data_IF_675514066552
#
_entry.id   IF_675514066552
#
_cell.length_a   1.000
_cell.length_b   1.000
_cell.length_c   1.000
_cell.angle_alpha   90.00
_cell.angle_beta   90.00
_cell.angle_gamma   90.00
#
_symmetry.space_group_name_H-M   'P 1'
#
loop_
_entity.id
_entity.type
_entity.pdbx_description
1 polymer ?
#
# COMPACT_ATOMS: atom_id res chain seq x y z
N UNK A 1 -12.87 -5.99 -10.41
CA UNK A 1 -13.66 -6.23 -9.24
C UNK A 1 -14.10 -7.90 -9.81
N UNK A 2 -13.78 -8.65 -9.13
CA UNK A 2 -14.40 -10.12 -9.73
C UNK A 2 -15.45 -11.05 -8.44
N UNK A 3 -16.89 -10.88 -10.06
CA UNK A 3 -17.98 -11.00 -9.41
C UNK A 3 -17.76 -12.00 -8.78
N UNK A 4 -17.77 -12.51 -7.52
CA UNK A 4 -17.92 -13.80 -7.32
C UNK A 4 -18.94 -14.79 -7.82
N UNK A 5 -18.50 -16.45 -7.24
CA UNK A 5 -19.55 -16.96 -7.72
C UNK A 5 -20.91 -17.30 -8.31
N UNK A 6 -21.12 -16.76 -9.44
CA UNK A 6 -22.99 -16.73 -9.69
C UNK A 6 -23.12 -18.05 -9.52
N UNK A 7 -23.50 -19.20 -9.08
CA UNK A 7 -24.99 -20.18 -8.69
C UNK A 7 -25.69 -19.88 -9.37
N UNK A 8 -26.00 -19.06 -9.44
CA UNK A 8 -27.89 -18.98 -10.10
C UNK A 8 -27.49 -19.75 -11.55
N UNK A 9 -26.69 -18.78 -12.42
CA UNK A 9 -26.55 -19.01 -13.87
C UNK A 9 -25.62 -19.91 -13.89
N UNK A 10 -25.17 -20.93 -13.03
CA UNK A 10 -24.55 -21.96 -13.78
C UNK A 10 -25.05 -23.06 -13.31
N UNK A 11 -26.32 -23.07 -12.61
CA UNK A 11 -27.54 -23.91 -12.72
C UNK A 11 -28.22 -24.02 -13.59
N UNK A 12 -28.58 -22.51 -14.18
CA UNK A 12 -28.98 -21.80 -15.13
C UNK A 12 -28.95 -23.03 -16.41
N UNK A 13 -27.54 -22.81 -16.67
CA UNK A 13 -26.83 -24.06 -17.53
C UNK A 13 -25.99 -25.47 -17.74
N UNK A 14 -26.38 -25.80 -16.52
CA UNK A 14 -25.76 -27.22 -15.92
C UNK A 14 -26.56 -27.77 -15.05
N UNK A 15 -27.45 -28.86 -15.28
CA UNK A 15 -28.42 -29.28 -14.81
C UNK A 15 -27.77 -30.36 -13.73
N UNK A 16 -28.00 -29.50 -12.67
CA UNK A 16 -27.72 -30.25 -11.06
C UNK A 16 -28.29 -30.64 -10.08
N UNK A 17 -28.81 -31.26 -9.02
CA UNK A 17 -29.76 -31.48 -8.62
C UNK A 17 -30.26 -30.49 -7.44
N UNK A 18 -28.43 -29.64 -7.23
CA UNK A 18 -28.64 -28.68 -5.94
C UNK A 18 -27.50 -27.96 -5.90
N UNK A 19 -27.69 -26.53 -5.56
CA UNK A 19 -26.00 -25.38 -5.44
C UNK A 19 -25.43 -26.46 -4.62
N UNK A 20 -25.73 -27.46 -3.43
CA UNK A 20 -24.60 -28.25 -2.57
C UNK A 20 -24.38 -29.40 -3.53
N UNK A 21 -24.49 -30.09 -4.31
CA UNK A 21 -24.03 -31.08 -5.28
C UNK A 21 -23.17 -29.85 -6.22
N UNK A 22 -23.99 -28.82 -6.38
CA UNK A 22 -22.64 -28.36 -7.56
C UNK A 22 -21.81 -27.68 -6.92
N UNK A 23 -21.06 -26.92 -5.67
CA UNK A 23 -20.29 -27.00 -4.32
C UNK A 23 -19.42 -28.09 -4.62
N UNK A 24 -19.86 -29.25 -4.28
CA UNK A 24 -18.67 -30.56 -4.33
C UNK A 24 -18.69 -30.99 -5.57
N UNK A 25 -18.97 -30.72 -6.99
CA UNK A 25 -18.39 -30.94 -8.14
C UNK A 25 -17.12 -29.55 -8.73
N UNK A 26 -17.65 -28.55 -7.99
CA UNK A 26 -16.56 -27.72 -8.81
C UNK A 26 -15.63 -27.87 -7.54
N UNK A 27 -15.64 -28.36 -5.99
CA UNK A 27 -14.53 -28.43 -4.77
C UNK A 27 -13.61 -27.61 -5.21
N UNK A 28 -12.15 -27.40 -5.64
CA UNK A 28 -11.22 -26.77 -5.53
C UNK A 28 -10.94 -25.96 -6.56
N UNK A 29 -11.76 -25.72 -7.08
CA UNK A 29 -12.49 -24.90 -8.09
C UNK A 29 -12.73 -23.44 -7.81
N UNK A 30 -13.44 -23.60 -6.55
CA UNK A 30 -14.29 -22.29 -6.31
C UNK A 30 -13.71 -22.55 -4.24
N UNK A 31 -13.94 -21.48 -3.64
CA UNK A 31 -13.19 -21.26 -2.04
C UNK A 31 -14.24 -20.03 -1.01
N UNK A 32 -14.86 -21.11 0.08
CA UNK A 32 -15.27 -19.95 0.69
C UNK A 32 -14.65 -18.68 0.93
N UNK A 33 -15.24 -17.35 0.84
CA UNK A 33 -14.20 -16.42 1.03
C UNK A 33 -13.89 -16.14 2.53
N UNK A 34 -12.71 -15.88 2.97
CA UNK A 34 -12.66 -16.05 4.42
C UNK A 34 -12.93 -15.05 5.11
N UNK A 35 -12.52 -13.70 5.04
CA UNK A 35 -12.99 -12.11 5.12
C UNK A 35 -14.68 -12.30 4.80
N UNK A 36 -15.03 -12.62 3.92
CA UNK A 36 -17.14 -12.46 4.17
C UNK A 36 -17.41 -13.40 5.34
N UNK A 37 -16.58 -14.85 5.39
CA UNK A 37 -16.96 -15.49 6.16
C UNK A 37 -16.62 -15.33 7.81
N UNK A 38 -15.74 -14.63 7.92
CA UNK A 38 -15.74 -13.95 9.13
C UNK A 38 -16.30 -13.29 9.74
N UNK A 39 -17.06 -12.22 8.71
CA UNK A 39 -17.97 -11.82 8.76
C UNK A 39 -19.42 -11.66 9.06
N UNK A 40 -19.23 -13.18 8.79
CA UNK A 40 -20.97 -13.88 8.97
C UNK A 40 -21.43 -14.09 7.28
N UNK A 41 -20.61 -13.65 6.74
CA UNK A 41 -21.24 -13.69 5.16
C UNK A 41 -20.87 -14.62 4.16
N UNK A 42 -21.50 -15.90 4.07
CA UNK A 42 -21.22 -17.46 2.89
C UNK A 42 -21.30 -16.62 1.96
N UNK A 43 -20.30 -16.51 0.84
CA UNK A 43 -19.59 -16.46 -0.39
C UNK A 43 -18.44 -17.19 -1.04
N UNK A 44 -18.32 -17.60 -2.13
CA UNK A 44 -17.63 -18.05 -3.11
C UNK A 44 -17.52 -17.34 -3.77
N UNK A 45 -15.75 -17.59 -3.88
CA UNK A 45 -14.86 -16.87 -5.05
C UNK A 45 -13.75 -17.70 -5.79
N UNK A 46 -13.37 -18.12 -6.74
CA UNK A 46 -12.66 -18.47 -8.08
C UNK A 46 -11.71 -18.79 -6.93
N UNK A 47 -10.86 -20.06 -7.41
CA UNK A 47 -9.62 -20.14 -7.02
C UNK A 47 -8.75 -19.14 -6.99
N UNK A 48 -8.67 -18.81 -8.47
CA UNK A 48 -7.37 -17.64 -8.73
C UNK A 48 -8.12 -16.32 -7.86
N UNK A 49 -8.80 -16.16 -7.91
CA UNK A 49 -9.25 -14.75 -6.56
C UNK A 49 -8.93 -15.25 -5.53
N UNK A 50 -9.65 -16.57 -4.90
CA UNK A 50 -8.80 -16.90 -3.62
C UNK A 50 -7.31 -16.51 -3.66
N UNK A 51 -6.44 -17.37 -4.41
CA UNK A 51 -4.67 -16.99 -4.56
C UNK A 51 -4.26 -15.96 -4.93
N UNK A 52 -5.09 -14.69 -4.76
CA UNK A 52 -4.33 -13.98 -5.36
C UNK A 52 -4.66 -12.43 -4.44
N UNK A 53 -4.31 -11.52 -4.63
CA UNK A 53 -4.72 -9.88 -3.80
C UNK A 53 -4.40 -10.52 -2.64
N UNK A 54 -4.47 -9.92 -1.55
CA UNK A 54 -3.64 -9.67 0.13
C UNK A 54 -3.87 -11.16 0.40
N UNK A 55 -3.35 -12.21 0.32
CA UNK A 55 -2.75 -13.49 0.47
C UNK A 55 -2.13 -13.41 1.87
N UNK A 56 -1.71 -12.62 2.40
CA UNK A 56 -1.25 -12.55 3.74
C UNK A 56 -2.47 -12.39 4.67
N UNK A 57 -3.33 -11.21 4.19
CA UNK A 57 -4.93 -10.89 5.47
C UNK A 57 -5.36 -12.54 5.24
N UNK A 58 -5.77 -13.16 3.86
CA UNK A 58 -6.31 -13.99 3.78
C UNK A 58 -5.71 -15.57 4.72
N UNK A 59 -4.73 -15.63 4.82
CA UNK A 59 -3.89 -16.55 5.53
C UNK A 59 -4.29 -16.51 6.62
N UNK A 60 -3.93 -15.05 7.45
CA UNK A 60 -4.39 -14.84 8.91
C UNK A 60 -5.89 -15.60 9.15
N UNK A 61 -6.64 -14.75 8.36
CA UNK A 61 -8.14 -14.79 8.65
C UNK A 61 -8.16 -16.66 8.40
N UNK A 62 -7.82 -17.33 7.78
CA UNK A 62 -7.70 -18.81 7.77
C UNK A 62 -6.98 -19.67 8.89
N UNK A 63 -6.01 -19.37 8.91
CA UNK A 63 -5.32 -19.60 9.95
C UNK A 63 -6.05 -19.57 11.58
N UNK A 64 -7.20 -18.44 11.74
CA UNK A 64 -8.03 -17.98 13.02
C UNK A 64 -8.90 -19.40 13.01
N UNK A 65 -9.90 -19.69 11.80
CA UNK A 65 -10.74 -20.68 11.79
C UNK A 65 -9.98 -21.90 12.38
N UNK A 66 -8.88 -22.43 11.74
CA UNK A 66 -7.82 -23.62 11.80
C UNK A 66 -7.88 -23.67 13.16
N UNK A 67 -7.78 -22.61 14.15
CA UNK A 67 -6.87 -22.25 15.76
C UNK A 67 -8.35 -22.71 16.45
N UNK A 68 -9.47 -22.06 15.94
CA UNK A 68 -10.72 -22.59 16.58
C UNK A 68 -11.59 -23.24 16.09
N UNK A 69 -10.90 -24.69 15.60
CA UNK A 69 -11.25 -25.62 15.07
C UNK A 69 -12.87 -25.79 14.45
N UNK A 70 -12.89 -25.01 13.55
CA UNK A 70 -14.26 -24.73 13.31
C UNK A 70 -14.17 -25.33 11.94
N UNK A 71 -15.32 -26.74 11.88
CA UNK A 71 -15.06 -27.82 11.24
C UNK A 71 -16.38 -26.93 9.66
N UNK A 72 -16.53 -26.06 9.66
CA UNK A 72 -17.52 -25.73 8.02
C UNK A 72 -17.07 -25.84 6.98
N UNK A 73 -15.42 -25.99 6.69
CA UNK A 73 -14.64 -26.11 5.72
C UNK A 73 -13.78 -26.46 6.15
N UNK A 74 -12.46 -27.13 5.19
CA UNK A 74 -11.15 -27.43 5.07
C UNK A 74 -10.22 -26.41 5.66
N UNK A 75 -10.11 -25.74 6.16
CA UNK A 75 -9.46 -24.65 6.61
C UNK A 75 -8.17 -24.99 6.70
N UNK A 76 -7.77 -26.39 6.89
CA UNK A 76 -6.48 -26.85 7.17
C UNK A 76 -5.69 -26.74 5.80
N UNK A 77 -6.95 -26.98 4.81
CA UNK A 77 -6.42 -27.22 3.24
C UNK A 77 -6.04 -26.14 2.87
N UNK A 78 -6.90 -25.18 2.88
CA UNK A 78 -6.70 -23.82 2.46
C UNK A 78 -5.89 -23.01 2.88
N UNK A 79 -5.40 -23.38 4.23
CA UNK A 79 -3.93 -22.56 4.79
C UNK A 79 -3.00 -22.99 3.81
N UNK A 80 -3.08 -24.72 3.60
CA UNK A 80 -1.33 -24.74 2.82
C UNK A 80 -1.76 -24.29 1.56
N UNK A 81 -2.69 -23.89 1.06
CA UNK A 81 -2.46 -23.17 -0.99
C UNK A 81 -1.94 -22.03 -0.73
N UNK A 82 -2.76 -21.14 0.90
CA UNK A 82 -1.97 -20.04 1.13
C UNK A 82 -0.78 -19.02 1.24
N UNK A 83 -0.55 -20.92 2.32
CA UNK A 83 1.03 -20.83 2.63
C UNK A 83 2.05 -20.83 1.17
N UNK A 84 1.73 -21.84 0.22
CA UNK A 84 2.50 -21.65 -0.63
C UNK A 84 2.95 -21.11 -1.83
N UNK A 85 1.58 -19.90 -1.80
CA UNK A 85 1.91 -18.94 -2.99
C UNK A 85 1.90 -17.72 -1.82
N UNK A 86 2.68 -17.37 -0.60
CA UNK A 86 2.62 -16.38 0.13
C UNK A 86 3.94 -15.84 -0.18
N UNK A 87 3.74 -14.47 -0.69
CA UNK A 87 4.67 -13.58 -1.15
C UNK A 87 6.05 -13.60 -0.32
N UNK A 88 7.31 -13.48 -0.25
CA UNK A 88 8.16 -13.49 0.50
C UNK A 88 8.15 -11.80 1.16
N UNK A 89 8.33 -12.02 2.77
CA UNK A 89 8.56 -10.90 3.52
C UNK A 89 10.00 -9.70 2.84
N UNK A 90 9.10 -8.59 2.15
CA UNK A 90 10.15 -7.45 1.58
C UNK A 90 10.71 -7.06 3.28
N UNK A 91 11.77 -6.30 3.37
CA UNK A 91 12.27 -5.59 4.15
C UNK A 91 12.87 -4.13 3.94
N UNK A 92 12.82 -3.65 4.48
CA UNK A 92 13.72 -2.40 4.09
C UNK A 92 14.46 -2.12 3.18
N UNK A 93 15.62 -3.17 3.42
CA UNK A 93 17.20 -2.98 2.52
C UNK A 93 16.53 -3.11 1.15
N UNK A 94 15.17 -4.53 1.21
CA UNK A 94 15.22 -4.41 -0.41
C UNK A 94 14.00 -3.36 -0.87
N UNK A 95 13.85 -2.24 -0.50
CA UNK A 95 12.67 -1.02 -1.02
C UNK A 95 14.05 -0.14 -1.68
N UNK A 96 14.37 -0.24 -2.97
CA UNK A 96 14.91 1.18 -3.17
C UNK A 96 13.99 2.46 -3.67
N UNK A 97 14.52 3.29 -2.65
CA UNK A 97 13.53 4.80 -2.50
C UNK A 97 14.10 5.97 -3.43
N UNK A 98 14.11 6.73 -4.03
CA UNK A 98 14.73 8.49 -4.49
C UNK A 98 13.94 9.19 -3.65
N UNK A 99 14.53 9.94 -2.86
CA UNK A 99 13.71 11.11 -3.01
C UNK A 99 13.05 11.84 -4.31
N UNK A 100 11.44 11.92 -3.48
CA UNK A 100 10.37 11.88 -4.70
C UNK A 100 9.52 10.99 -5.20
N UNK A 101 10.02 9.66 -4.44
CA UNK A 101 9.10 8.84 -4.66
C UNK A 101 7.86 8.99 -4.28
N UNK A 102 7.05 8.29 -5.55
CA UNK A 102 5.27 9.26 -5.60
C UNK A 102 4.80 8.09 -3.96
N UNK A 103 4.86 7.25 -3.92
CA UNK A 103 4.83 6.40 -2.47
C UNK A 103 4.85 6.44 -1.54
N UNK A 104 5.72 7.32 -1.59
CA UNK A 104 6.04 8.11 -0.04
C UNK A 104 5.84 9.41 0.35
N UNK A 105 4.42 9.47 1.43
CA UNK A 105 3.80 10.46 1.54
C UNK A 105 4.26 12.05 1.65
N UNK A 106 3.69 12.94 1.09
CA UNK A 106 4.08 14.16 0.95
C UNK A 106 4.77 14.51 2.90
N UNK A 107 3.65 14.12 3.65
CA UNK A 107 4.29 14.59 4.88
C UNK A 107 5.53 14.00 5.61
N UNK A 108 5.78 13.27 5.36
CA UNK A 108 7.47 12.95 5.23
C UNK A 108 8.27 13.70 4.81
N UNK A 109 8.05 13.62 3.87
CA UNK A 109 8.88 14.68 3.27
C UNK A 109 9.14 16.38 3.87
N UNK A 110 7.80 16.56 4.48
CA UNK A 110 7.33 17.36 4.83
C UNK A 110 7.90 17.85 6.60
N UNK A 111 7.88 16.61 7.18
CA UNK A 111 8.90 16.77 8.24
C UNK A 111 10.06 17.01 8.46
N UNK A 112 11.06 16.14 7.28
CA UNK A 112 12.05 16.27 7.04
C UNK A 112 12.52 17.62 6.99
N UNK A 113 11.75 18.52 6.12
CA UNK A 113 12.15 19.50 5.77
C UNK A 113 12.33 20.81 6.51
N UNK A 114 10.98 20.67 7.61
CA UNK A 114 10.55 21.72 8.71
C UNK A 114 12.49 21.14 9.82
N UNK A 115 12.52 19.86 10.17
CA UNK A 115 13.80 19.57 11.30
C UNK A 115 14.95 19.79 10.59
N UNK A 116 15.21 19.53 9.45
CA UNK A 116 16.31 19.70 8.41
C UNK A 116 17.13 21.24 8.40
N UNK A 117 15.80 22.00 7.71
CA UNK A 117 15.76 23.36 7.42
C UNK A 117 15.67 24.32 8.47
N UNK A 118 14.32 24.37 9.18
CA UNK A 118 13.91 25.23 10.20
C UNK A 118 14.08 24.97 11.40
N UNK A 119 14.89 23.67 11.80
CA UNK A 119 15.45 22.97 13.37
C UNK A 119 13.99 22.84 14.30
N UNK A 120 12.99 22.98 13.70
CA UNK A 120 11.67 22.16 14.44
C UNK A 120 11.35 20.81 13.80
N UNK A 121 10.64 20.55 15.39
CA UNK A 121 10.33 18.99 15.36
C UNK A 121 8.66 18.95 15.36
N UNK A 122 8.47 18.23 14.23
CA UNK A 122 6.93 17.82 14.09
C UNK A 122 6.53 16.18 14.51
N UNK A 123 5.67 15.50 14.60
CA UNK A 123 4.91 14.20 14.33
C UNK A 123 4.44 14.36 13.24
N UNK A 124 4.95 13.07 12.49
CA UNK A 124 3.96 12.63 11.48
C UNK A 124 2.28 12.76 11.25
N UNK A 125 1.88 13.16 11.78
CA UNK A 125 0.07 13.37 12.39
C UNK A 125 0.03 14.79 11.99
N UNK A 126 0.97 15.36 12.28
CA UNK A 126 0.63 16.90 12.39
C UNK A 126 0.37 17.32 10.91
N UNK A 127 -0.90 18.49 10.82
CA UNK A 127 -1.22 18.68 9.89
C UNK A 127 -0.45 19.97 9.27
N UNK A 128 0.45 20.06 9.95
CA UNK A 128 1.36 21.89 9.42
C UNK A 128 2.65 20.54 8.46
N UNK A 129 2.60 19.72 9.01
CA UNK A 129 3.88 18.95 7.61
C UNK A 129 3.49 18.53 6.49
N UNK A 130 2.07 17.86 6.08
CA UNK A 130 1.06 17.79 5.33
C UNK A 130 1.39 18.94 4.08
N UNK A 131 1.08 19.95 4.95
CA UNK A 131 1.26 21.33 3.99
C UNK A 131 2.39 21.93 3.26
N UNK A 132 4.05 21.25 3.79
CA UNK A 132 4.89 22.07 2.97
C UNK A 132 5.14 22.15 1.58
N UNK A 133 4.26 20.93 0.99
CA UNK A 133 4.65 20.24 -0.22
C UNK A 133 3.53 20.41 -0.67
N UNK A 134 3.28 20.88 -2.50
CA UNK A 134 2.38 20.51 -3.16
C UNK A 134 3.10 19.77 -4.12
N UNK A 135 2.37 19.35 -4.87
CA UNK A 135 2.18 18.10 -5.97
C UNK A 135 1.35 18.72 -7.10
N UNK A 136 1.77 19.39 -8.50
CA UNK A 136 1.15 20.14 -9.44
C UNK A 136 0.47 18.51 -10.26
N UNK A 137 -1.21 18.79 -10.46
CA UNK A 137 -2.16 18.16 -10.91
C UNK A 137 -1.74 17.52 -12.23
N UNK A 138 -0.89 18.75 -13.22
CA UNK A 138 -0.49 18.72 -14.22
C UNK A 138 0.77 17.65 -14.79
N UNK A 139 1.72 17.74 -14.46
CA UNK A 139 3.21 17.40 -14.27
C UNK A 139 3.86 16.61 -13.78
N UNK A 140 3.10 16.79 -11.99
CA UNK A 140 3.39 16.12 -10.72
C UNK A 140 4.92 16.71 -10.50
N UNK A 141 4.97 17.82 -10.68
CA UNK A 141 6.26 18.69 -10.06
C UNK A 141 5.83 18.68 -8.72
N UNK A 142 6.72 18.89 -7.54
CA UNK A 142 6.89 18.78 -6.29
C UNK A 142 7.42 20.10 -5.87
N UNK A 143 6.72 21.83 -5.07
CA UNK A 143 7.41 22.47 -4.99
C UNK A 143 7.30 22.74 -3.30
N UNK A 144 7.73 23.48 -2.37
CA UNK A 144 7.23 24.12 -1.47
C UNK A 144 6.07 24.96 -1.50
N UNK A 145 5.12 24.89 -0.64
CA UNK A 145 4.17 26.01 -0.38
C UNK A 145 4.02 26.27 0.87
N UNK A 146 2.64 26.65 1.73
CA UNK A 146 2.26 27.62 2.50
C UNK A 146 3.57 28.16 3.39
N UNK A 147 2.89 28.34 4.93
CA UNK A 147 4.06 29.32 5.88
C UNK A 147 5.48 28.99 5.30
N UNK A 148 5.62 27.56 4.75
CA UNK A 148 6.92 27.05 4.89
C UNK A 148 7.92 27.56 3.76
N UNK A 149 7.16 27.78 2.52
CA UNK A 149 7.99 28.25 0.96
C UNK A 149 8.71 29.60 1.36
N UNK A 150 7.77 30.78 2.14
CA UNK A 150 7.76 32.44 2.26
C UNK A 150 8.46 32.48 3.64
N UNK A 151 9.36 31.30 4.47
CA UNK A 151 9.85 31.72 5.71
C UNK A 151 11.24 32.15 5.31
N UNK A 152 11.82 32.64 5.27
CA UNK A 152 13.47 33.12 4.85
C UNK A 152 14.81 31.88 5.34
N UNK A 153 15.21 32.17 4.87
CA UNK A 153 16.32 30.95 4.79
C UNK A 153 17.20 31.38 6.28
N UNK A 154 17.09 30.39 7.11
CA UNK A 154 18.24 30.73 8.45
C UNK A 154 20.03 30.34 7.84
N UNK A 155 20.71 30.35 9.01
CA UNK A 155 21.96 29.99 8.69
C UNK A 155 21.86 28.64 8.95
N UNK A 156 20.89 27.47 9.06
CA UNK A 156 21.16 26.15 8.77
C UNK A 156 20.68 26.01 7.28
N UNK A 157 19.61 26.27 7.09
CA UNK A 157 19.09 25.97 5.52
C UNK A 157 20.54 26.49 4.76
N UNK A 158 21.14 27.92 4.86
CA UNK A 158 22.11 28.38 3.90
C UNK A 158 23.36 27.17 3.98
N UNK A 159 23.83 26.57 5.20
CA UNK A 159 25.08 26.09 5.16
C UNK A 159 24.88 24.72 4.91
N UNK A 160 23.88 24.16 4.25
CA UNK A 160 23.41 22.77 3.65
C UNK A 160 23.66 23.20 2.58
N UNK A 161 23.42 24.18 1.62
CA UNK A 161 23.70 24.33 0.23
C UNK A 161 25.06 24.68 0.12
N UNK A 162 25.18 25.04 -1.55
CA UNK A 162 26.32 25.13 -2.25
C UNK A 162 26.30 26.92 -2.56
N UNK A 163 27.33 27.45 -1.86
CA UNK A 163 27.86 28.76 -2.01
C UNK A 163 27.83 28.91 -3.55
N UNK A 164 27.41 30.23 -3.75
CA UNK A 164 27.64 30.93 -4.94
C UNK A 164 26.63 30.00 -6.17
N UNK A 165 26.13 29.10 -5.79
CA UNK A 165 25.49 28.16 -6.70
C UNK A 165 23.78 28.62 -6.74
N UNK A 166 22.98 28.17 -8.08
CA UNK A 166 21.70 28.44 -7.76
C UNK A 166 20.79 27.36 -6.55
N UNK A 167 21.79 26.43 -6.23
CA UNK A 167 21.63 25.87 -5.27
C UNK A 167 22.09 25.65 -3.82
N UNK A 168 21.75 27.60 -3.30
CA UNK A 168 22.63 28.18 -2.42
C UNK A 168 21.60 27.88 -0.93
N UNK A 169 20.88 26.89 -1.02
CA UNK A 169 20.13 26.47 0.28
C UNK A 169 19.87 25.43 0.30
N UNK A 170 19.97 24.09 1.51
CA UNK A 170 19.38 23.11 1.45
C UNK A 170 18.03 22.71 0.70
N UNK A 171 17.03 23.56 1.40
CA UNK A 171 15.63 23.65 0.34
C UNK A 171 15.84 23.68 -0.43
N UNK A 172 16.57 24.25 -1.33
CA UNK A 172 16.86 24.26 -3.22
C UNK A 172 17.48 23.35 -3.71
N UNK A 173 18.39 22.24 -2.87
CA UNK A 173 18.67 21.23 -2.95
C UNK A 173 17.65 20.20 -3.03
N UNK A 174 16.84 20.32 -1.81
CA UNK A 174 15.72 18.80 -1.64
C UNK A 174 14.68 19.04 -2.29
N UNK A 175 14.57 20.41 -2.57
CA UNK A 175 13.23 20.82 -4.10
C UNK A 175 13.58 19.84 -5.23
N UNK A 176 15.26 20.48 -6.10
CA UNK A 176 15.70 19.50 -6.78
C UNK A 176 15.58 18.07 -6.48
N UNK A 177 16.33 17.78 -5.86
CA UNK A 177 15.63 16.21 -5.42
C UNK A 177 14.32 15.33 -5.81
N UNK A 178 13.59 16.41 -5.18
CA UNK A 178 12.42 16.19 -5.21
C UNK A 178 11.58 15.79 -6.28
N UNK A 179 12.06 16.65 -7.55
CA UNK A 179 11.40 16.79 -9.05
C UNK A 179 13.00 15.87 -10.33
N UNK A 180 13.38 15.26 -9.12
CA UNK A 180 14.87 14.94 -10.51
C UNK A 180 15.13 13.48 -10.77
N UNK A 181 15.16 12.80 -11.66
CA UNK A 181 15.28 11.79 -12.25
C UNK A 181 16.71 11.42 -11.92
N UNK A 182 17.54 11.51 -11.51
CA UNK A 182 19.18 11.52 -11.13
C UNK A 182 19.10 11.77 -9.71
N UNK A 183 19.86 10.86 -8.94
CA UNK A 183 20.50 11.39 -7.61
C UNK A 183 21.81 12.65 -7.59
N UNK A 184 22.30 13.07 -8.39
CA UNK A 184 23.28 13.78 -8.39
C UNK A 184 22.87 15.01 -8.72
N UNK A 185 23.50 16.60 -8.50
CA UNK A 185 23.49 17.27 -8.78
C UNK A 185 24.88 17.96 -9.63
N UNK A 186 24.42 18.23 -10.90
CA UNK A 186 24.94 18.86 -12.04
C UNK A 186 25.59 20.04 -11.48
#
# INVERSE_FOLDING_TARGET
>A
DGRGVDFAYMMSIYQVESQMTLIEELGDLIMPDPEKYLNGELTYVSRQDFLSGDVVTKLEVVDLFVKQDNQDFNWSHYAGLLEAIKPARITLADIDYRIGSRWIPLAVYGKFAQETFMGKAYELSDQEVATVLEVSPIDGVITYQSKFAYTYSNATDRSLGVPASRYDSGRKIFENLLNSNQPTIT
#
